data_IF_719585720130
#
_entry.id   IF_719585720130
#
_cell.length_a   1.000
_cell.length_b   1.000
_cell.length_c   1.000
_cell.angle_alpha   90.00
_cell.angle_beta   90.00
_cell.angle_gamma   90.00
#
_symmetry.space_group_name_H-M   'P 1'
#
loop_
_entity.id
_entity.type
_entity.pdbx_description
1 polymer ?
#
# COMPACT_ATOMS: atom_id res chain seq x y z
N UNK A 1 7.11 -0.86 -0.41
CA UNK A 1 6.93 -2.21 0.50
C UNK A 1 5.63 -2.93 -0.65
N UNK A 2 5.90 -4.18 -0.83
CA UNK A 2 4.35 -4.94 -1.71
C UNK A 2 3.41 -5.17 -0.89
N UNK A 3 1.90 -5.36 -1.87
CA UNK A 3 0.76 -5.31 -1.83
C UNK A 3 0.76 -6.67 -1.77
N UNK A 4 0.20 -7.48 -0.89
CA UNK A 4 -0.12 -9.06 -1.03
C UNK A 4 -1.94 -9.31 -1.10
N UNK A 5 -1.69 -10.33 -1.91
CA UNK A 5 -3.17 -10.77 -2.06
C UNK A 5 -3.04 -12.24 -1.32
N UNK A 6 -4.46 -12.61 -0.42
CA UNK A 6 -4.63 -13.06 0.45
C UNK A 6 -5.70 -14.01 -0.24
N UNK A 7 -5.72 -15.58 -0.05
CA UNK A 7 -7.17 -15.88 -0.79
C UNK A 7 -6.94 -17.29 -1.10
N UNK A 8 -7.43 -17.73 -1.86
CA UNK A 8 -7.40 -19.18 -2.09
C UNK A 8 -6.15 -19.02 -3.55
N UNK A 9 -5.40 -19.99 -3.85
CA UNK A 9 -4.30 -19.63 -5.09
C UNK A 9 -5.00 -19.46 -6.32
N UNK A 10 -5.38 -18.19 -6.61
CA UNK A 10 -5.48 -17.93 -7.70
C UNK A 10 -5.27 -16.20 -7.96
N UNK A 11 -4.88 -15.90 -8.57
CA UNK A 11 -4.25 -14.39 -9.25
C UNK A 11 -5.54 -13.77 -9.13
N UNK A 12 -5.38 -12.13 -8.74
CA UNK A 12 -6.73 -11.53 -8.64
C UNK A 12 -7.15 -11.12 -9.87
N UNK A 13 -6.28 -11.39 -11.21
CA UNK A 13 -6.89 -11.09 -13.02
C UNK A 13 -7.76 -12.28 -12.98
N UNK A 14 -7.36 -13.18 -12.80
CA UNK A 14 -7.59 -14.56 -13.38
C UNK A 14 -9.31 -14.82 -12.42
N UNK A 15 -9.97 -14.14 -11.00
CA UNK A 15 -11.33 -14.90 -10.22
C UNK A 15 -11.98 -14.18 -11.62
N UNK A 16 -13.38 -15.20 -10.72
CA UNK A 16 -14.20 -14.82 -11.80
C UNK A 16 -15.35 -13.51 -11.15
N UNK A 17 -15.84 -13.54 -12.26
CA UNK A 17 -17.26 -12.26 -12.24
C UNK A 17 -17.53 -11.87 -10.77
N UNK A 18 -17.95 -11.24 -9.84
CA UNK A 18 -18.45 -10.92 -8.82
C UNK A 18 -17.95 -11.73 -7.60
N UNK A 19 -16.53 -12.12 -7.45
CA UNK A 19 -15.59 -12.41 -6.80
C UNK A 19 -15.54 -11.32 -5.96
N UNK A 20 -15.77 -11.51 -4.30
CA UNK A 20 -15.57 -10.51 -3.22
C UNK A 20 -14.02 -10.35 -2.96
N UNK A 21 -13.55 -8.90 -2.96
CA UNK A 21 -12.50 -8.48 -2.69
C UNK A 21 -12.20 -7.48 -1.85
N UNK A 22 -12.09 -8.03 -0.10
CA UNK A 22 -11.67 -7.22 1.14
C UNK A 22 -10.43 -6.62 1.05
N UNK A 23 -10.77 -5.04 1.53
CA UNK A 23 -9.90 -3.87 1.22
C UNK A 23 -10.85 -2.30 1.86
N UNK A 24 -10.05 -2.20 3.04
CA UNK A 24 -10.81 -0.64 3.72
C UNK A 24 -9.90 0.44 2.59
N UNK A 25 -8.71 0.16 2.11
CA UNK A 25 -8.00 1.15 1.52
C UNK A 25 -8.32 2.00 0.26
N UNK A 26 -9.11 3.23 0.15
CA UNK A 26 -9.75 3.94 -0.87
C UNK A 26 -8.34 4.00 -2.12
N UNK A 27 -7.36 4.17 -1.46
CA UNK A 27 -6.18 4.06 -2.84
C UNK A 27 -6.51 2.72 -3.81
N UNK A 28 -6.69 1.74 -2.21
CA UNK A 28 -6.18 0.15 -3.27
C UNK A 28 -7.64 0.39 -4.03
N UNK A 29 -8.79 0.44 -3.03
CA UNK A 29 -9.82 0.34 -4.21
C UNK A 29 -9.94 1.01 -5.29
N UNK A 30 -9.65 1.97 -5.61
CA UNK A 30 -9.57 2.93 -6.21
C UNK A 30 -8.81 2.25 -7.92
N UNK A 31 -7.85 1.93 -7.31
CA UNK A 31 -6.85 1.25 -8.39
C UNK A 31 -6.98 0.25 -9.00
N UNK A 32 -7.56 -0.95 -8.29
CA UNK A 32 -7.92 -2.45 -8.32
C UNK A 32 -9.41 -2.25 -9.09
N UNK A 33 -10.46 -1.37 -8.63
CA UNK A 33 -11.44 -1.39 -9.49
C UNK A 33 -11.29 -0.83 -10.56
N UNK A 34 -10.53 -0.35 -10.98
CA UNK A 34 -10.44 0.52 -12.56
C UNK A 34 -9.99 -0.43 -13.29
N UNK A 35 -9.07 -1.05 -12.35
CA UNK A 35 -8.42 -2.60 -13.10
C UNK A 35 -9.10 -3.43 -13.46
N UNK A 36 -9.67 -3.65 -12.78
CA UNK A 36 -10.56 -4.94 -12.30
C UNK A 36 -12.08 -4.85 -11.59
N UNK A 37 -12.88 -4.56 -13.05
CA UNK A 37 -14.13 -3.67 -12.64
C UNK A 37 -15.51 -5.10 -13.05
N UNK A 38 -15.06 -6.63 -12.99
CA UNK A 38 -15.70 -7.37 -12.99
C UNK A 38 -15.82 -8.15 -11.16
N UNK A 39 -14.66 -7.52 -10.47
CA UNK A 39 -14.58 -7.81 -9.79
C UNK A 39 -15.28 -7.08 -8.43
N UNK A 40 -16.61 -7.64 -7.20
CA UNK A 40 -16.78 -6.73 -6.38
C UNK A 40 -15.91 -6.54 -4.67
N UNK A 41 -15.90 -5.15 -4.68
CA UNK A 41 -14.74 -4.79 -3.31
C UNK A 41 -15.76 -4.65 -2.28
N UNK A 42 -15.30 -4.83 -1.21
CA UNK A 42 -16.15 -4.88 -0.05
C UNK A 42 -15.25 -4.44 1.51
N UNK A 43 -15.87 -3.14 2.45
CA UNK A 43 -15.20 -2.98 3.36
C UNK A 43 -14.23 -3.76 3.89
N UNK A 44 -13.36 -4.14 4.68
CA UNK A 44 -12.83 -5.01 5.99
C UNK A 44 -11.96 -4.43 6.84
N UNK A 45 -12.45 -4.63 8.25
CA UNK A 45 -11.77 -4.03 9.37
C UNK A 45 -11.24 -5.05 10.25
N UNK A 46 -10.19 -4.82 11.07
CA UNK A 46 -9.81 -5.30 11.76
C UNK A 46 -8.17 -5.29 11.99
N UNK A 47 -7.72 -5.92 12.51
CA UNK A 47 -6.09 -6.00 12.70
C UNK A 47 -6.06 -7.69 11.68
N UNK A 48 -4.98 -7.72 11.24
CA UNK A 48 -4.62 -8.59 9.78
C UNK A 48 -4.99 -9.99 10.35
N UNK A 49 -4.61 -10.62 11.60
CA UNK A 49 -5.37 -11.82 12.30
C UNK A 49 -6.93 -12.00 12.07
N UNK A 50 -8.35 -10.79 12.34
CA UNK A 50 -9.30 -10.59 12.17
C UNK A 50 -9.64 -10.53 10.86
N UNK A 51 -9.14 -9.79 10.34
CA UNK A 51 -9.04 -10.02 8.65
C UNK A 51 -9.01 -11.42 8.08
N UNK A 52 -8.29 -12.08 8.31
CA UNK A 52 -7.86 -13.53 8.06
C UNK A 52 -8.90 -14.78 8.46
N UNK A 53 -9.21 -14.27 9.70
CA UNK A 53 -10.40 -14.99 9.99
C UNK A 53 -11.70 -15.03 9.79
N UNK A 54 -12.24 -13.94 8.94
CA UNK A 54 -12.90 -13.56 8.18
C UNK A 54 -12.85 -13.73 6.52
N UNK A 55 -11.99 -13.84 5.79
CA UNK A 55 -11.38 -14.63 4.76
C UNK A 55 -11.64 -15.89 4.90
N UNK A 56 -10.60 -16.79 6.15
CA UNK A 56 -11.18 -17.99 6.35
C UNK A 56 -12.78 -18.70 6.30
N UNK A 57 -13.65 -17.78 7.34
CA UNK A 57 -15.36 -17.99 7.36
C UNK A 57 -15.72 -17.48 6.25
N UNK A 58 -15.18 -17.16 5.11
CA UNK A 58 -15.90 -17.42 3.59
C UNK A 58 -16.43 -15.70 3.38
N UNK A 59 -16.38 -15.40 4.48
CA UNK A 59 -17.11 -13.77 4.04
C UNK A 59 -16.77 -13.53 2.57
N UNK A 60 -15.03 -13.22 2.40
CA UNK A 60 -14.51 -12.87 0.96
C UNK A 60 -13.65 -14.08 0.36
N UNK A 61 -13.53 -13.83 -0.85
CA UNK A 61 -12.61 -14.76 -1.81
C UNK A 61 -11.40 -14.51 -1.61
N UNK A 62 -10.80 -13.21 -1.29
CA UNK A 62 -9.72 -12.97 -1.22
C UNK A 62 -9.40 -11.16 -0.34
N UNK A 63 -8.69 -11.12 0.30
CA UNK A 63 -8.50 -9.83 0.71
C UNK A 63 -7.24 -9.38 0.66
N UNK A 64 -6.62 -7.93 0.30
CA UNK A 64 -5.58 -6.81 0.18
C UNK A 64 -4.88 -6.41 0.99
N UNK A 65 -3.60 -7.13 1.58
CA UNK A 65 -3.11 -6.90 3.09
C UNK A 65 -1.93 -6.06 2.36
N UNK A 66 -1.37 -5.59 3.66
CA UNK A 66 0.27 -5.40 2.86
C UNK A 66 1.49 -6.40 3.49
N UNK A 67 1.80 -6.95 2.50
CA UNK A 67 2.78 -8.19 2.60
C UNK A 67 3.77 -7.94 3.73
N UNK A 68 4.52 -6.87 4.51
CA UNK A 68 5.27 -6.88 5.12
C UNK A 68 4.14 -6.95 6.49
N UNK A 69 3.56 -6.51 6.99
CA UNK A 69 2.40 -7.17 8.42
C UNK A 69 2.15 -8.38 8.23
N UNK A 70 1.91 -9.45 7.10
CA UNK A 70 1.68 -10.47 6.88
C UNK A 70 3.22 -11.58 7.50
N UNK A 71 4.25 -11.18 6.48
CA UNK A 71 5.67 -11.68 6.93
C UNK A 71 6.04 -11.32 8.20
N UNK A 72 5.85 -10.02 8.88
CA UNK A 72 6.30 -9.99 10.61
C UNK A 72 5.11 -10.78 11.53
N UNK A 73 4.14 -11.18 11.11
CA UNK A 73 3.17 -12.13 11.81
C UNK A 73 3.17 -13.71 11.59
N UNK A 74 4.68 -14.10 10.31
CA UNK A 74 4.55 -15.26 10.04
C UNK A 74 3.77 -15.72 9.28
N UNK A 75 2.83 -14.94 8.54
CA UNK A 75 1.71 -15.23 7.54
C UNK A 75 2.07 -15.16 5.86
N UNK A 76 3.20 -15.62 5.89
CA UNK A 76 4.09 -15.32 4.65
C UNK A 76 3.60 -16.50 3.68
N UNK A 77 2.81 -17.56 4.09
CA UNK A 77 2.45 -18.66 3.52
C UNK A 77 1.29 -18.62 2.82
N UNK A 78 0.47 -17.45 3.29
CA UNK A 78 -1.22 -17.41 2.92
C UNK A 78 -0.93 -16.05 1.80
N UNK A 79 0.69 -15.47 1.43
CA UNK A 79 0.29 -14.56 0.29
C UNK A 79 0.21 -15.28 -0.93
N UNK A 80 -0.68 -15.32 -1.65
CA UNK A 80 -0.71 -15.96 -3.14
C UNK A 80 -0.07 -15.53 -4.49
N UNK A 81 0.09 -13.88 -4.17
CA UNK A 81 0.34 -12.89 -5.32
C UNK A 81 1.08 -11.67 -4.13
N UNK A 82 1.96 -11.41 -4.51
CA UNK A 82 2.47 -9.83 -4.74
C UNK A 82 1.80 -8.60 -5.83
N UNK A 83 1.27 -8.07 -5.72
CA UNK A 83 0.45 -6.60 -6.94
C UNK A 83 1.33 -6.28 -6.48
N UNK A 84 1.78 -6.19 -8.33
CA UNK A 84 2.97 -4.85 -8.52
C UNK A 84 2.48 -3.78 -8.54
N UNK A 85 3.81 -2.93 -8.66
CA UNK A 85 3.01 -1.25 -8.88
C UNK A 85 2.62 -1.08 -9.73
N UNK A 86 2.62 -1.13 -11.04
CA UNK A 86 2.01 -1.09 -12.38
C UNK A 86 0.92 -1.12 -12.49
N UNK A 87 0.18 -1.94 -11.46
CA UNK A 87 -1.48 -2.65 -10.74
C UNK A 87 -2.12 -1.55 -9.81
N UNK A 88 -0.98 -1.44 -8.70
CA UNK A 88 -1.41 -1.05 -7.46
C UNK A 88 0.24 -0.19 -6.47
N UNK A 89 0.03 1.31 -7.12
CA UNK A 89 1.03 1.87 -6.30
C UNK A 89 0.54 1.99 -4.74
N UNK A 90 1.86 1.97 -3.80
CA UNK A 90 1.59 2.65 -2.50
C UNK A 90 1.22 3.84 -2.44
N UNK A 91 0.93 3.93 -0.54
CA UNK A 91 0.58 4.92 -0.06
C UNK A 91 2.47 5.78 0.11
N UNK A 92 2.47 6.86 0.17
CA UNK A 92 3.69 7.86 0.46
C UNK A 92 3.84 7.20 1.90
N UNK A 93 5.32 7.40 2.04
CA UNK A 93 6.33 6.65 3.05
C UNK A 93 5.92 5.22 3.27
N UNK A 94 5.49 4.90 2.53
CA UNK A 94 4.61 3.09 2.86
C UNK A 94 5.95 2.15 2.89
N UNK A 95 6.10 1.69 4.18
CA UNK A 95 7.37 0.67 4.33
C UNK A 95 8.62 1.35 5.14
N UNK A 96 8.86 2.98 4.91
CA UNK A 96 9.84 3.14 5.85
C UNK A 96 9.39 3.43 7.17
N UNK A 97 10.48 3.08 8.03
CA UNK A 97 10.43 3.59 9.32
C UNK A 97 10.86 4.95 9.72
N UNK A 98 9.54 5.57 10.25
CA UNK A 98 10.01 6.35 11.06
C UNK A 98 10.32 6.69 12.75
N UNK A 99 11.33 7.38 13.27
CA UNK A 99 12.16 7.97 14.22
C UNK A 99 11.80 9.33 14.87
N UNK A 100 10.83 9.12 15.84
CA UNK A 100 10.13 10.72 15.85
C UNK A 100 11.15 10.89 17.38
N UNK A 101 11.61 11.99 17.50
CA UNK A 101 12.24 12.90 19.01
C UNK A 101 12.12 14.20 18.76
N UNK A 102 12.15 14.73 20.37
CA UNK A 102 12.13 16.10 20.44
C UNK A 102 13.15 16.73 19.44
N UNK A 103 12.42 17.66 19.16
CA UNK A 103 13.93 18.66 17.56
C UNK A 103 14.98 19.20 18.45
N UNK A 104 14.84 19.45 19.72
CA UNK A 104 15.80 19.74 20.61
C UNK A 104 16.62 19.32 21.04
N UNK A 105 16.42 17.55 21.06
CA UNK A 105 17.67 16.91 21.94
C UNK A 105 18.81 16.90 20.76
N UNK A 106 19.18 17.46 21.13
CA UNK A 106 20.51 17.33 20.17
C UNK A 106 21.31 15.55 20.40
N UNK A 107 20.85 14.94 21.84
CA UNK A 107 22.20 14.01 21.96
C UNK A 107 21.02 12.88 21.40
N UNK A 108 19.95 12.43 21.26
CA UNK A 108 19.01 11.88 21.01
C UNK A 108 18.98 11.85 19.01
N UNK A 109 19.65 12.91 18.49
CA UNK A 109 19.35 13.40 17.18
C UNK A 109 20.44 12.58 16.87
N UNK A 110 21.81 12.87 17.41
CA UNK A 110 23.11 12.22 17.20
C UNK A 110 22.55 10.77 17.00
N UNK A 111 22.45 9.89 17.65
CA UNK A 111 22.42 8.55 18.13
C UNK A 111 21.56 8.58 16.52
N UNK A 112 20.29 9.02 16.67
CA UNK A 112 19.11 8.18 15.63
C UNK A 112 19.22 8.16 13.88
N UNK A 113 20.41 9.77 13.99
CA UNK A 113 20.78 10.22 12.77
C UNK A 113 21.92 8.89 12.35
N UNK A 114 22.97 8.57 12.90
CA UNK A 114 23.56 6.57 12.29
C UNK A 114 22.44 5.71 11.48
N UNK A 115 21.31 6.03 12.14
CA UNK A 115 20.17 4.78 11.51
C UNK A 115 19.92 4.90 10.23
N UNK A 116 19.90 6.45 9.56
CA UNK A 116 19.06 7.34 8.69
C UNK A 116 19.84 6.11 7.43
N UNK A 117 19.48 5.79 6.68
CA UNK A 117 19.05 5.28 5.27
C UNK A 117 18.74 6.45 3.84
N UNK A 118 19.95 7.05 3.60
CA UNK A 118 19.70 8.62 2.87
C UNK A 118 19.02 8.12 1.52
N UNK A 119 19.05 6.93 0.73
CA UNK A 119 17.92 6.67 -0.10
C UNK A 119 16.80 6.43 -0.04
N UNK A 120 16.25 5.96 1.46
CA UNK A 120 15.54 6.12 1.50
C UNK A 120 14.46 7.41 2.19
N UNK A 121 15.31 7.96 2.79
CA UNK A 121 15.25 9.15 3.20
C UNK A 121 14.57 10.44 2.24
N UNK A 122 15.44 10.79 0.73
CA UNK A 122 15.56 10.95 -0.21
C UNK A 122 13.95 10.72 -0.93
N UNK A 123 13.81 9.33 -1.22
CA UNK A 123 12.65 9.31 -2.06
C UNK A 123 11.09 9.11 -0.73
N UNK A 124 11.16 9.24 0.56
CA UNK A 124 9.82 9.44 1.19
C UNK A 124 10.18 11.28 1.76
N UNK A 125 11.04 12.01 1.19
CA UNK A 125 11.11 13.25 0.82
C UNK A 125 9.72 13.63 0.01
N UNK A 126 10.74 13.15 -1.05
CA UNK A 126 10.14 13.50 -2.73
C UNK A 126 8.38 12.85 -2.47
N UNK A 127 7.92 11.86 -2.45
CA UNK A 127 7.15 11.24 -2.21
C UNK A 127 5.49 12.38 -1.65
N UNK A 128 6.49 12.54 -0.19
CA UNK A 128 5.54 13.51 0.79
C UNK A 128 5.70 15.07 0.34
N UNK A 129 6.42 14.92 -0.66
CA UNK A 129 6.38 16.77 -1.42
C UNK A 129 5.30 16.61 -2.18
N UNK A 130 5.36 15.13 -2.89
CA UNK A 130 4.19 14.97 -4.08
C UNK A 130 2.45 15.32 -3.13
N UNK A 131 2.85 14.63 -2.11
CA UNK A 131 1.65 14.28 -1.47
C UNK A 131 0.87 15.70 -1.30
N UNK A 132 1.68 16.72 -0.59
CA UNK A 132 1.32 17.94 -0.31
C UNK A 132 1.04 18.97 -0.92
N UNK A 133 1.59 19.14 -2.08
CA UNK A 133 1.30 19.76 -3.56
C UNK A 133 -0.02 19.25 -3.71
N UNK A 134 -0.63 18.28 -4.11
CA UNK A 134 -1.79 17.55 -4.19
C UNK A 134 -2.60 18.01 -2.87
N UNK A 135 -2.30 18.32 -1.90
CA UNK A 135 -3.31 18.87 -1.09
C UNK A 135 -3.87 17.51 -0.28
N UNK A 136 -3.34 16.34 -0.58
CA UNK A 136 -4.17 14.84 -0.36
C UNK A 136 -4.38 14.40 1.19
N UNK A 137 -5.28 14.02 1.73
CA UNK A 137 -5.85 13.58 3.13
C UNK A 137 -5.74 12.25 2.85
N UNK A 138 -5.72 11.58 3.97
CA UNK A 138 -5.83 9.57 3.91
C UNK A 138 -7.46 9.30 2.93
N UNK A 139 -8.43 10.77 2.72
CA UNK A 139 -9.68 10.30 1.97
C UNK A 139 -9.74 10.40 0.54
N UNK A 140 -8.34 10.42 0.04
CA UNK A 140 -8.06 10.75 -1.66
C UNK A 140 -7.46 9.81 -1.83
N UNK A 141 -8.02 8.90 -2.93
CA UNK A 141 -6.85 8.15 -3.47
C UNK A 141 -6.00 8.64 -4.01
N UNK A 142 -4.65 8.46 -3.67
CA UNK A 142 -3.24 9.07 -3.92
C UNK A 142 -2.27 7.70 -4.15
N UNK A 143 -1.75 7.53 -4.52
CA UNK A 143 -0.96 6.58 -4.67
C UNK A 143 0.88 6.83 -5.27
N UNK A 144 1.45 6.26 -5.34
CA UNK A 144 3.21 6.82 -5.02
C UNK A 144 3.68 5.66 -5.60
N UNK A 145 4.98 6.38 -6.30
CA UNK A 145 6.62 4.63 -6.40
C UNK A 145 7.59 5.47 -6.13
N UNK A 146 8.18 5.25 -5.74
CA UNK A 146 10.30 5.97 -6.27
C UNK A 146 11.12 5.39 -5.98
N UNK A 147 11.75 5.16 -6.82
CA UNK A 147 13.29 4.21 -6.67
C UNK A 147 14.34 5.62 -7.39
N UNK A 148 15.52 5.14 -6.96
CA UNK A 148 16.65 5.95 -6.97
C UNK A 148 17.64 4.81 -8.11
N UNK A 149 17.85 5.40 -9.28
CA UNK A 149 18.39 4.80 -10.55
C UNK A 149 19.55 5.92 -10.90
N UNK A 150 20.95 4.49 -10.82
CA UNK A 150 21.96 5.55 -11.24
C UNK A 150 22.08 7.18 -10.44
N UNK A 151 21.82 7.45 -9.53
CA UNK A 151 21.69 8.84 -8.50
C UNK A 151 20.40 9.22 -8.88
N UNK A 152 20.00 9.23 -9.78
CA UNK A 152 18.67 10.21 -10.37
C UNK A 152 17.16 9.44 -9.14
N UNK A 153 16.64 10.32 -9.08
CA UNK A 153 15.08 10.01 -8.27
C UNK A 153 14.12 10.01 -9.14
N UNK A 154 13.58 8.92 -9.30
CA UNK A 154 12.53 8.58 -10.32
C UNK A 154 10.88 8.23 -10.17
N UNK A 155 9.75 9.31 -9.66
CA UNK A 155 8.81 9.22 -9.06
C UNK A 155 7.74 8.90 -9.94
N UNK A 156 6.94 8.00 -9.44
CA UNK A 156 5.53 8.24 -9.86
C UNK A 156 4.00 8.21 -9.34
N UNK A 157 3.52 8.76 -9.84
CA UNK A 157 2.57 9.48 -8.81
C UNK A 157 1.29 9.16 -9.65
N UNK A 158 0.12 9.22 -8.74
CA UNK A 158 -1.25 9.10 -9.17
C UNK A 158 -2.10 9.16 -8.05
N UNK A 159 -3.78 10.05 -9.14
CA UNK A 159 -4.52 10.39 -8.37
C UNK A 159 -5.70 9.65 -8.88
N UNK A 160 -6.57 9.13 -7.94
CA UNK A 160 -8.01 8.89 -9.08
C UNK A 160 -9.00 9.36 -8.00
N UNK A 161 -10.07 9.16 -8.92
CA UNK A 161 -11.93 9.18 -8.10
C UNK A 161 -12.42 8.53 -7.07
N UNK A 162 -13.09 8.21 -6.02
CA UNK A 162 -13.44 7.65 -4.75
C UNK A 162 -14.01 6.29 -5.66
N UNK A 163 -14.45 6.44 -7.18
CA UNK A 163 -15.32 5.40 -7.77
C UNK A 163 -13.91 4.33 -8.25
N UNK A 164 -13.19 5.10 -8.67
CA UNK A 164 -12.12 4.28 -9.59
C UNK A 164 -12.39 4.53 -10.92
N UNK A 165 -13.34 5.09 -11.47
CA UNK A 165 -13.84 5.80 -12.97
C UNK A 165 -12.78 6.64 -13.39
N UNK A 166 -12.31 7.79 -13.14
CA UNK A 166 -11.16 8.21 -13.42
C UNK A 166 -9.91 8.07 -13.19
N UNK A 167 -8.52 7.72 -13.20
CA UNK A 167 -7.39 8.01 -12.99
C UNK A 167 -6.32 8.58 -13.70
N UNK A 168 -5.64 9.27 -13.01
CA UNK A 168 -4.46 10.17 -13.28
C UNK A 168 -3.02 9.37 -12.70
N UNK A 169 -2.37 9.35 -13.81
CA UNK A 169 -0.51 8.51 -13.15
C UNK A 169 0.34 9.11 -14.18
#
# INVERSE_FOLDING_TARGET
MAIGLVGSEMCIRDRPKGSIVGTSSLRRLAQLRNKYPHLVFKDIRGNVITRIEKLDAGEFDCIILAAAGLKRLGFESRIHQIIPNEISLHAVGQGALGIECKSDDKKVLEIINVLEDKPTSQRCLAERAFLRELEGGCQVPIGVNSNIDNGQLYLTGMVASLDGERLIK
#
